data_IF_510273837788
#
_entry.id   IF_510273837788
#
_cell.length_a   1.000
_cell.length_b   1.000
_cell.length_c   1.000
_cell.angle_alpha   90.00
_cell.angle_beta   90.00
_cell.angle_gamma   90.00
#
_symmetry.space_group_name_H-M   'P 1'
#
loop_
_entity.id
_entity.type
_entity.pdbx_description
1 polymer ?
#
# COMPACT_ATOMS: atom_id res chain seq x y z
N UNK A 1 -6.09 20.72 1.52
CA UNK A 1 -7.48 19.30 1.96
C UNK A 1 -6.20 18.25 2.92
N UNK A 2 -5.72 18.27 3.77
CA UNK A 2 -5.35 17.06 4.49
C UNK A 2 -5.85 16.73 5.94
N UNK A 3 -7.37 17.80 6.33
CA UNK A 3 -7.81 17.67 7.76
C UNK A 3 -8.58 16.51 7.87
N UNK A 4 -8.60 15.63 7.11
CA UNK A 4 -9.58 14.22 7.27
C UNK A 4 -9.00 13.28 7.30
N UNK A 5 -7.18 13.43 6.74
CA UNK A 5 -6.12 12.18 7.11
C UNK A 5 -5.92 12.62 8.41
N UNK A 6 -5.83 13.80 8.88
CA UNK A 6 -4.87 14.31 10.63
C UNK A 6 -6.48 13.75 11.58
N UNK A 7 -7.67 13.73 11.13
CA UNK A 7 -8.39 13.23 12.14
C UNK A 7 -8.55 11.74 11.67
N UNK A 8 -8.34 10.96 11.52
CA UNK A 8 -8.19 9.70 10.89
C UNK A 8 -7.03 9.15 11.45
N UNK A 9 -5.69 10.13 11.53
CA UNK A 9 -4.35 9.62 12.52
C UNK A 9 -4.85 10.01 13.89
N UNK A 10 -4.95 10.87 14.28
CA UNK A 10 -5.38 11.06 15.48
C UNK A 10 -6.53 10.29 16.04
N UNK A 11 -7.62 9.65 15.49
CA UNK A 11 -8.53 9.03 16.20
C UNK A 11 -7.08 7.29 16.27
N UNK A 12 -6.11 6.78 15.34
CA UNK A 12 -5.78 5.58 15.50
C UNK A 12 -4.66 5.55 16.40
N UNK A 13 -4.27 7.03 16.73
CA UNK A 13 -3.14 7.18 17.58
C UNK A 13 -3.53 6.68 19.92
N UNK A 14 -5.40 7.13 19.98
CA UNK A 14 -5.96 6.44 20.71
C UNK A 14 -6.34 5.10 20.56
N UNK A 15 -6.40 4.38 19.57
CA UNK A 15 -6.32 3.05 19.29
C UNK A 15 -4.94 2.05 20.27
N UNK A 16 -5.17 1.07 20.66
CA UNK A 16 -4.28 0.28 21.09
C UNK A 16 -3.49 -0.04 19.79
N UNK A 17 -2.31 -1.03 19.88
CA UNK A 17 -1.67 -1.75 18.87
C UNK A 17 -2.42 -2.53 18.59
N UNK A 18 -2.57 -2.76 16.92
CA UNK A 18 -3.02 -4.33 16.50
C UNK A 18 -3.50 -3.16 14.62
N UNK A 19 -4.38 -4.18 14.08
CA UNK A 19 -4.99 -4.48 12.55
C UNK A 19 -5.87 -3.86 12.88
N UNK A 20 -6.71 -3.43 11.75
CA UNK A 20 -7.86 -2.24 12.07
C UNK A 20 -7.86 -2.19 9.97
N UNK A 21 -9.38 -2.11 10.16
CA UNK A 21 -10.05 -2.55 8.99
C UNK A 21 -11.19 -0.90 8.85
N UNK A 22 -10.94 0.10 7.91
CA UNK A 22 -11.78 1.37 7.72
C UNK A 22 -12.77 0.53 6.79
N UNK A 23 -14.01 0.94 6.96
CA UNK A 23 -15.10 0.36 6.41
C UNK A 23 -16.10 1.31 6.05
N UNK A 24 -16.55 1.82 4.33
CA UNK A 24 -17.58 2.79 4.35
C UNK A 24 -19.15 2.29 4.47
N UNK A 25 -20.02 2.50 5.23
CA UNK A 25 -21.68 1.91 4.92
C UNK A 25 -21.88 1.91 3.73
N UNK A 26 -22.74 0.99 3.15
CA UNK A 26 -22.93 0.89 1.66
C UNK A 26 -24.17 2.13 1.55
N UNK A 27 -25.23 1.84 2.85
CA UNK A 27 -26.40 2.34 3.10
C UNK A 27 -26.42 4.15 3.47
N UNK A 28 -25.15 4.09 4.42
CA UNK A 28 -25.05 5.35 5.01
C UNK A 28 -23.64 5.98 4.40
N UNK A 29 -23.94 7.11 4.53
CA UNK A 29 -22.44 8.42 4.32
C UNK A 29 -21.58 8.33 5.59
N UNK A 30 -21.31 7.12 6.16
CA UNK A 30 -20.38 6.76 7.34
C UNK A 30 -19.61 5.78 6.99
N UNK A 31 -18.12 6.35 7.74
CA UNK A 31 -16.84 5.28 8.07
C UNK A 31 -17.00 4.73 9.32
N UNK A 32 -16.31 3.27 9.72
CA UNK A 32 -15.97 2.93 11.04
C UNK A 32 -14.67 2.01 11.06
N UNK A 33 -14.43 1.97 12.05
CA UNK A 33 -13.24 1.50 11.57
C UNK A 33 -13.44 0.26 13.13
N UNK A 34 -12.78 -1.00 12.67
CA UNK A 34 -13.11 -2.57 13.13
C UNK A 34 -11.85 -3.16 13.63
N UNK A 35 -11.71 -3.17 15.19
CA UNK A 35 -10.44 -3.91 15.29
C UNK A 35 -10.81 -5.44 14.54
N UNK A 36 -9.35 -6.02 13.90
CA UNK A 36 -9.42 -7.26 13.37
C UNK A 36 -8.42 -8.20 13.94
N UNK A 37 -8.25 -9.27 14.00
CA UNK A 37 -6.99 -10.15 14.55
C UNK A 37 -5.96 -10.33 13.35
N UNK A 38 -4.99 -10.23 14.44
CA UNK A 38 -3.41 -10.50 13.58
C UNK A 38 -3.50 -11.17 11.96
N UNK A 39 -3.93 -12.16 12.14
CA UNK A 39 -4.06 -12.94 10.93
C UNK A 39 -5.13 -12.95 9.98
N UNK A 40 -6.00 -11.55 10.13
CA UNK A 40 -7.09 -10.93 9.04
C UNK A 40 -6.56 -11.07 7.94
N UNK A 41 -5.58 -11.01 7.40
CA UNK A 41 -5.06 -10.31 5.96
C UNK A 41 -3.68 -11.83 5.72
N UNK A 42 -3.86 -12.40 6.37
CA UNK A 42 -2.84 -13.30 5.87
C UNK A 42 -3.62 -14.31 5.00
N UNK A 43 -2.94 -14.26 3.59
CA UNK A 43 -3.41 -15.13 2.60
C UNK A 43 -2.90 -16.73 2.84
N UNK A 44 -3.64 -17.14 3.32
CA UNK A 44 -3.54 -18.48 3.85
C UNK A 44 -4.01 -19.59 2.53
N UNK A 45 -4.08 -18.77 1.24
CA UNK A 45 -4.71 -19.51 0.26
C UNK A 45 -3.24 -19.47 -0.28
N UNK A 46 -2.74 -20.51 -0.78
CA UNK A 46 -1.55 -21.00 -1.46
C UNK A 46 -2.30 -20.63 -2.74
N UNK A 47 -1.56 -19.51 -3.50
CA UNK A 47 -1.44 -18.63 -4.75
C UNK A 47 -1.22 -20.05 -5.85
N UNK A 48 -2.42 -21.13 -6.14
CA UNK A 48 -2.47 -22.35 -6.99
C UNK A 48 -1.50 -21.80 -8.35
N UNK A 49 -0.76 -21.53 -8.36
CA UNK A 49 -0.21 -20.79 -9.80
C UNK A 49 -0.72 -21.24 -11.22
N UNK A 50 -1.96 -20.78 -11.45
CA UNK A 50 -2.49 -21.46 -12.75
C UNK A 50 -1.17 -21.65 -13.90
N UNK A 51 -1.25 -22.89 -14.83
CA UNK A 51 -0.13 -23.19 -15.28
C UNK A 51 -0.61 -22.54 -16.54
N UNK A 52 0.86 -21.94 -17.12
CA UNK A 52 1.16 -20.63 -18.00
C UNK A 52 0.38 -20.79 -19.20
N UNK A 53 -0.29 -22.21 -19.48
CA UNK A 53 -0.99 -22.42 -21.00
C UNK A 53 -2.98 -21.44 -20.19
N UNK A 54 -3.34 -21.33 -19.18
CA UNK A 54 -4.42 -20.24 -19.11
C UNK A 54 -4.24 -18.99 -19.15
N UNK A 55 -3.22 -18.35 -19.35
CA UNK A 55 -2.75 -16.99 -19.19
C UNK A 55 -2.97 -16.41 -20.28
N UNK A 56 -4.61 -15.82 -20.53
CA UNK A 56 -4.38 -14.66 -21.78
C UNK A 56 -3.85 -13.64 -22.00
N UNK A 57 -2.91 -13.62 -22.36
CA UNK A 57 -1.90 -12.34 -22.87
C UNK A 57 -2.71 -11.39 -23.54
N UNK A 58 -2.73 -10.49 -22.58
CA UNK A 58 -2.90 -8.68 -23.04
C UNK A 58 -2.80 -8.92 -24.00
N UNK A 59 -4.34 -8.08 -24.97
CA UNK A 59 -3.70 -7.74 -27.01
C UNK A 59 -2.26 -6.35 -26.88
N UNK A 60 -1.47 -6.96 -27.25
CA UNK A 60 -0.28 -5.89 -27.37
C UNK A 60 -0.73 -4.61 -28.22
N UNK A 61 -0.76 -3.92 -27.64
CA UNK A 61 -0.85 -2.10 -27.88
C UNK A 61 0.33 -2.39 -28.09
N UNK A 62 0.04 -1.88 -29.60
CA UNK A 62 1.13 -1.09 -30.88
C UNK A 62 1.60 -0.16 -30.45
N UNK A 63 2.77 -0.17 -30.00
CA UNK A 63 3.48 0.77 -29.36
C UNK A 63 3.57 1.92 -30.97
N UNK A 64 3.43 3.20 -30.72
CA UNK A 64 4.31 4.58 -31.37
C UNK A 64 4.44 5.35 -30.17
N UNK A 65 5.60 5.09 -30.26
CA UNK A 65 7.15 6.13 -29.87
C UNK A 65 6.86 7.30 -28.94
N UNK A 66 7.37 6.86 -27.96
CA UNK A 66 8.70 7.99 -27.48
C UNK A 66 9.34 7.07 -26.08
N UNK A 67 10.51 6.94 -26.97
CA UNK A 67 11.86 6.71 -25.96
C UNK A 67 11.79 6.99 -24.39
N UNK A 68 12.94 5.30 -24.13
CA UNK A 68 13.04 5.34 -22.72
C UNK A 68 15.15 5.44 -22.39
N UNK A 69 15.00 6.23 -21.86
CA UNK A 69 16.45 6.10 -20.72
C UNK A 69 16.20 6.38 -19.30
N UNK A 70 15.66 6.09 -18.33
CA UNK A 70 17.16 5.53 -17.49
C UNK A 70 18.05 6.95 -16.95
N UNK A 71 17.78 6.94 -15.61
CA UNK A 71 19.22 7.02 -15.10
C UNK A 71 18.71 6.48 -13.18
N UNK A 72 18.97 5.46 -13.14
CA UNK A 72 19.29 4.81 -11.60
C UNK A 72 19.50 5.92 -10.56
N UNK A 73 18.51 5.82 -9.15
CA UNK A 73 19.73 6.32 -8.76
C UNK A 73 19.65 5.19 -7.59
N UNK A 74 20.81 5.20 -7.47
CA UNK A 74 21.87 4.23 -6.19
C UNK A 74 21.19 4.09 -4.81
N UNK A 75 20.95 3.28 -4.02
CA UNK A 75 20.86 2.86 -2.50
C UNK A 75 21.81 4.60 -1.62
N UNK A 76 20.96 4.79 -0.57
CA UNK A 76 21.10 5.20 0.60
C UNK A 76 22.57 4.42 1.41
N UNK A 77 23.53 5.24 2.26
CA UNK A 77 24.07 5.07 3.48
C UNK A 77 24.60 6.57 3.84
N UNK A 78 23.82 6.74 5.10
CA UNK A 78 24.30 8.40 5.60
C UNK A 78 25.48 7.67 6.45
N UNK A 79 26.57 9.14 6.61
CA UNK A 79 26.41 9.63 7.97
C UNK A 79 27.87 10.95 7.58
N UNK A 80 27.37 12.75 8.14
CA UNK A 80 28.28 13.39 8.53
C UNK A 80 27.80 13.65 10.13
N UNK A 81 28.38 12.89 11.01
CA UNK A 81 28.23 13.37 12.26
C UNK A 81 28.83 15.12 12.45
N UNK A 82 28.38 16.12 12.82
CA UNK A 82 29.27 17.18 13.54
C UNK A 82 29.58 17.55 14.74
N UNK A 83 30.67 17.60 14.84
CA UNK A 83 31.27 18.13 16.45
C UNK A 83 32.53 19.52 16.39
N UNK A 84 31.65 19.99 17.60
CA UNK A 84 32.64 21.09 17.18
C UNK A 84 33.74 20.98 18.33
N UNK A 85 34.71 21.38 18.43
CA UNK A 85 36.10 22.21 19.72
C UNK A 85 37.03 22.67 18.82
#
# INVERSE_FOLDING_TARGET
MWGIVKSIVDMCMKLKEGKYVLVKDPSKPQVRIYDVPQNAFDNDYVEELLPEEEQVQPPAEDADGVDANATINDVEDKDVSKEAA
#
